data_IF_111136451008
#
_entry.id   IF_111136451008
#
_cell.length_a   1.000
_cell.length_b   1.000
_cell.length_c   1.000
_cell.angle_alpha   90.00
_cell.angle_beta   90.00
_cell.angle_gamma   90.00
#
_symmetry.space_group_name_H-M   'P 1'
#
loop_
_entity.id
_entity.type
_entity.pdbx_description
1 polymer ?
#
# COMPACT_ATOMS: atom_id res chain seq x y z
N UNK A 1 18.48 12.52 21.03
CA UNK A 1 18.97 11.16 20.94
C UNK A 1 17.90 10.63 21.81
N UNK A 2 17.19 9.69 21.34
CA UNK A 2 16.38 8.65 21.27
C UNK A 2 16.63 7.47 21.97
N UNK A 3 15.58 7.24 23.40
CA UNK A 3 16.02 5.91 24.01
C UNK A 3 14.87 5.16 24.44
N UNK A 4 14.84 3.80 24.54
CA UNK A 4 13.41 3.23 24.90
C UNK A 4 13.15 3.38 26.52
N UNK A 5 11.42 3.81 26.70
CA UNK A 5 11.79 4.10 28.48
C UNK A 5 11.88 2.66 29.69
N UNK A 6 11.82 1.82 28.88
CA UNK A 6 12.35 0.48 29.95
C UNK A 6 13.08 -0.30 29.60
N UNK A 7 12.76 -1.40 28.16
CA UNK A 7 13.77 -2.26 27.63
C UNK A 7 13.48 -1.87 26.32
N UNK A 8 14.55 -2.81 25.65
CA UNK A 8 14.47 -2.82 23.87
C UNK A 8 13.58 -3.59 23.58
N UNK A 9 12.60 -3.78 23.09
CA UNK A 9 11.76 -4.60 22.35
C UNK A 9 11.55 -5.86 21.89
N UNK A 10 11.84 -7.25 21.48
CA UNK A 10 12.58 -8.35 21.31
C UNK A 10 12.04 -8.39 19.48
N UNK A 11 10.92 -7.37 19.07
CA UNK A 11 10.45 -7.42 17.80
C UNK A 11 11.11 -6.26 16.87
N UNK A 12 11.36 -5.26 17.39
CA UNK A 12 11.63 -4.07 17.58
C UNK A 12 12.97 -3.31 17.65
N UNK A 13 13.93 -2.60 16.89
CA UNK A 13 15.32 -1.76 17.36
C UNK A 13 14.72 -0.37 17.08
N UNK A 14 15.23 0.08 18.22
CA UNK A 14 15.47 1.93 17.44
C UNK A 14 17.08 2.38 16.98
N UNK A 15 17.16 3.17 16.23
CA UNK A 15 18.50 3.84 15.92
C UNK A 15 18.01 5.34 16.73
N UNK A 16 19.13 5.42 17.69
CA UNK A 16 19.61 5.99 18.93
C UNK A 16 19.53 7.75 18.66
N UNK A 17 20.48 7.56 17.10
CA UNK A 17 20.35 9.17 16.62
C UNK A 17 19.11 9.31 15.68
N UNK A 18 18.66 8.78 15.29
CA UNK A 18 17.89 9.33 14.16
C UNK A 18 16.38 9.27 14.76
N UNK A 19 15.58 8.56 15.33
CA UNK A 19 14.73 8.05 15.95
C UNK A 19 14.09 7.14 15.30
N UNK A 20 14.72 6.21 14.24
CA UNK A 20 14.04 5.48 13.25
C UNK A 20 14.28 3.96 14.04
N UNK A 21 12.68 3.43 13.52
CA UNK A 21 12.07 2.32 14.20
C UNK A 21 12.30 1.27 13.29
N UNK A 22 13.10 -0.20 13.54
CA UNK A 22 13.13 -0.94 11.97
C UNK A 22 12.86 -2.53 13.04
N UNK A 23 11.43 -2.46 12.02
CA UNK A 23 11.07 -4.02 12.19
C UNK A 23 11.98 -5.69 12.04
N UNK A 24 12.04 -6.14 13.07
CA UNK A 24 12.84 -7.64 13.17
C UNK A 24 12.05 -8.25 12.28
N UNK A 25 12.74 -9.45 11.19
CA UNK A 25 12.08 -10.11 10.41
C UNK A 25 11.47 -11.71 11.47
N UNK A 26 10.50 -11.91 11.15
CA UNK A 26 9.42 -13.19 11.68
C UNK A 26 8.32 -12.20 13.05
N UNK A 27 8.24 -10.80 12.77
CA UNK A 27 7.51 -10.36 13.63
C UNK A 27 6.31 -10.75 13.30
N UNK A 28 5.27 -10.92 13.96
CA UNK A 28 4.09 -11.46 13.74
C UNK A 28 2.44 -10.51 13.67
N UNK A 29 1.49 -10.86 12.91
CA UNK A 29 0.77 -9.47 12.89
C UNK A 29 0.25 -9.41 14.58
N UNK A 30 -0.38 -8.28 14.49
CA UNK A 30 -0.71 -7.78 16.08
C UNK A 30 -0.26 -6.05 16.11
N UNK A 31 -0.29 -5.80 17.35
CA UNK A 31 -0.38 -4.18 17.81
C UNK A 31 0.11 -4.36 18.57
N UNK A 32 1.58 -3.77 18.57
CA UNK A 32 2.59 -3.13 19.49
C UNK A 32 2.61 -2.57 19.81
N UNK A 33 2.60 -2.33 21.17
CA UNK A 33 3.41 -0.76 22.04
C UNK A 33 4.30 -0.56 23.06
N UNK A 34 4.97 0.48 21.78
CA UNK A 34 6.47 1.06 21.74
C UNK A 34 6.74 2.37 22.99
N UNK A 35 7.37 2.04 23.96
CA UNK A 35 7.49 3.42 24.54
C UNK A 35 8.84 4.08 24.23
N UNK A 36 9.26 5.15 23.86
CA UNK A 36 10.57 5.86 24.25
C UNK A 36 10.57 7.11 24.81
N UNK A 37 11.55 7.69 24.92
CA UNK A 37 11.80 9.33 25.92
C UNK A 37 13.22 9.75 24.35
N UNK A 38 12.54 10.98 24.68
CA UNK A 38 13.45 12.04 24.30
C UNK A 38 14.33 12.69 24.61
N UNK A 39 15.63 12.94 24.18
CA UNK A 39 16.45 13.99 24.80
C UNK A 39 16.59 14.75 24.19
N UNK A 40 16.20 15.97 24.14
CA UNK A 40 16.63 17.05 22.74
C UNK A 40 17.55 18.24 23.50
N UNK A 41 18.79 18.07 23.63
CA UNK A 41 19.87 19.35 24.38
C UNK A 41 19.76 20.59 23.60
N UNK A 42 19.14 20.52 22.44
CA UNK A 42 18.58 22.27 21.31
C UNK A 42 17.64 22.95 22.23
N UNK A 43 16.34 22.25 22.82
CA UNK A 43 15.15 22.96 23.44
C UNK A 43 15.31 22.53 25.20
N UNK A 44 16.46 22.56 25.57
CA UNK A 44 16.78 22.16 26.80
C UNK A 44 15.55 20.31 27.25
N UNK A 45 15.18 20.13 26.68
CA UNK A 45 13.90 18.98 26.93
C UNK A 45 14.56 17.76 27.27
N UNK A 46 14.29 17.17 28.41
CA UNK A 46 14.94 15.94 28.83
C UNK A 46 13.77 14.67 29.05
N UNK A 47 13.90 13.66 29.49
CA UNK A 47 12.57 12.73 28.99
C UNK A 47 11.50 13.12 28.62
N UNK A 48 11.35 13.17 27.57
CA UNK A 48 10.27 14.05 26.63
C UNK A 48 9.30 11.91 26.32
N UNK A 49 8.05 12.08 26.82
CA UNK A 49 7.78 10.75 26.38
C UNK A 49 7.51 10.59 24.73
N UNK A 50 7.35 9.70 23.83
CA UNK A 50 7.42 9.34 22.31
C UNK A 50 6.35 8.04 22.26
N UNK A 51 5.27 8.01 22.85
CA UNK A 51 4.98 6.50 22.67
C UNK A 51 4.15 6.35 20.89
N UNK A 52 4.46 5.11 20.38
CA UNK A 52 4.39 4.51 18.90
C UNK A 52 3.73 2.84 19.28
N UNK A 53 2.87 3.44 18.54
CA UNK A 53 1.92 1.96 18.52
C UNK A 53 2.12 1.55 16.97
N UNK A 54 2.66 0.42 16.85
CA UNK A 54 2.82 -0.20 15.22
C UNK A 54 1.62 -1.26 15.24
N UNK A 55 1.10 -1.36 14.40
CA UNK A 55 0.63 -2.27 13.57
C UNK A 55 0.96 -3.44 12.26
N UNK A 56 1.35 -4.53 12.70
CA UNK A 56 1.80 -5.63 11.96
C UNK A 56 0.62 -5.94 11.59
N UNK A 57 0.46 -6.46 10.01
CA UNK A 57 -0.09 -7.21 9.68
C UNK A 57 0.47 -7.59 7.86
N UNK A 58 0.37 -8.96 8.23
CA UNK A 58 1.01 -9.89 7.00
C UNK A 58 0.28 -9.93 5.83
N UNK A 59 0.53 -9.49 4.38
CA UNK A 59 0.20 -9.46 3.06
C UNK A 59 0.63 -10.24 2.77
N UNK A 60 0.01 -11.48 2.29
CA UNK A 60 0.26 -12.77 1.57
C UNK A 60 0.75 -12.27 -0.16
N UNK A 61 1.44 -12.90 -0.87
CA UNK A 61 1.85 -13.16 -2.42
C UNK A 61 0.22 -12.77 -3.77
N UNK A 62 -0.82 -13.97 -2.72
CA UNK A 62 -1.96 -13.99 -3.69
C UNK A 62 -2.60 -12.64 -3.32
N UNK A 63 -2.56 -11.78 -2.13
CA UNK A 63 -3.51 -10.61 -2.08
C UNK A 63 -2.92 -9.54 -2.86
N UNK A 64 -0.98 -9.55 -3.05
CA UNK A 64 -0.72 -8.34 -3.93
C UNK A 64 -0.88 -8.72 -5.30
N UNK A 65 -1.22 -10.00 -5.66
CA UNK A 65 -1.56 -10.68 -7.18
C UNK A 65 -3.05 -9.98 -7.30
N UNK A 66 -3.64 -10.43 -6.56
CA UNK A 66 -5.24 -10.35 -6.23
C UNK A 66 -5.67 -8.93 -5.85
N UNK A 67 -4.47 -8.04 -5.85
CA UNK A 67 -5.04 -6.49 -5.22
C UNK A 67 -5.91 -5.47 -6.90
N UNK A 68 -6.82 -4.90 -6.24
CA UNK A 68 -7.05 -3.74 -7.18
C UNK A 68 -6.11 -2.73 -6.97
N UNK A 69 -6.31 -1.57 -7.89
CA UNK A 69 -5.47 -0.47 -7.76
C UNK A 69 -6.23 0.76 -8.23
N UNK A 70 -5.55 2.06 -7.59
CA UNK A 70 -6.56 3.09 -8.34
C UNK A 70 -5.34 4.27 -8.16
N UNK A 71 -5.06 4.76 -9.28
CA UNK A 71 -4.14 6.24 -9.49
C UNK A 71 -4.60 7.64 -8.95
N UNK A 72 -4.30 8.53 -8.15
CA UNK A 72 -5.08 9.04 -7.18
C UNK A 72 -4.43 10.74 -7.98
N UNK A 73 -5.24 11.95 -8.26
CA UNK A 73 -4.42 13.51 -8.83
C UNK A 73 -4.54 13.88 -7.64
N UNK A 74 -3.64 14.80 -7.19
CA UNK A 74 -3.44 16.26 -6.79
C UNK A 74 -3.62 15.36 -5.28
N UNK A 75 -2.74 14.57 -4.80
CA UNK A 75 -2.75 14.02 -3.50
C UNK A 75 -1.14 12.88 -3.47
N UNK A 76 -0.33 13.66 -2.32
CA UNK A 76 0.52 12.76 -2.02
C UNK A 76 0.34 11.69 -1.37
N UNK A 77 1.07 10.70 -1.15
CA UNK A 77 0.93 9.13 -0.18
C UNK A 77 1.29 9.90 0.79
N UNK A 78 1.83 10.63 1.54
CA UNK A 78 2.11 11.27 3.22
C UNK A 78 0.07 12.37 2.97
N UNK A 79 -0.14 12.75 2.38
CA UNK A 79 -1.13 13.19 2.61
C UNK A 79 -2.77 12.45 2.57
N UNK A 80 -2.31 11.35 1.89
CA UNK A 80 -3.43 10.17 1.41
C UNK A 80 -3.80 9.17 3.46
N UNK A 81 -2.33 8.97 3.68
CA UNK A 81 -2.07 8.55 5.24
C UNK A 81 -2.13 9.52 6.55
N UNK A 82 -2.42 10.74 6.05
CA UNK A 82 -1.95 11.53 7.20
C UNK A 82 -3.60 11.88 8.33
N UNK A 83 -2.88 11.62 9.52
CA UNK A 83 -3.81 11.72 10.89
C UNK A 83 -4.50 12.91 11.53
N UNK A 84 -3.60 14.09 11.24
CA UNK A 84 -3.82 15.16 11.81
C UNK A 84 -4.44 16.48 10.73
N UNK A 85 -5.27 16.84 10.93
CA UNK A 85 -5.79 18.05 10.42
C UNK A 85 -5.30 19.25 10.97
N UNK A 86 -4.04 19.68 10.47
CA UNK A 86 -3.80 21.27 10.93
C UNK A 86 -5.10 22.46 10.92
N UNK A 87 -5.99 22.23 10.10
CA UNK A 87 -6.61 23.23 10.46
C UNK A 87 -7.87 23.68 12.10
N UNK A 88 -7.83 22.28 12.16
CA UNK A 88 -8.76 22.27 13.41
C UNK A 88 -8.05 21.80 14.24
N UNK A 89 -6.57 21.07 14.42
CA UNK A 89 -5.96 21.08 15.37
C UNK A 89 -5.93 19.66 15.92
N UNK A 90 -6.89 18.60 15.50
CA UNK A 90 -7.25 17.24 16.01
C UNK A 90 -6.51 16.27 15.51
N UNK A 91 -6.86 15.03 15.46
CA UNK A 91 -7.15 13.93 14.84
C UNK A 91 -8.37 13.68 14.04
N UNK A 92 -7.94 13.39 12.75
CA UNK A 92 -8.96 12.55 12.33
C UNK A 92 -8.68 11.44 11.27
N UNK A 93 -9.70 10.68 10.98
CA UNK A 93 -9.68 9.42 10.19
C UNK A 93 -8.82 9.75 8.32
N UNK A 94 -7.78 8.95 8.61
CA UNK A 94 -7.32 9.16 7.08
C UNK A 94 -7.87 8.98 5.74
N UNK A 95 -7.29 9.72 4.77
CA UNK A 95 -7.83 9.13 3.68
C UNK A 95 -8.27 7.25 3.07
N UNK A 96 -6.37 6.92 3.51
CA UNK A 96 -6.52 5.52 3.94
C UNK A 96 -7.69 5.13 4.28
N UNK A 97 -7.88 5.82 5.77
CA UNK A 97 -8.75 4.34 6.33
C UNK A 97 -9.89 4.89 6.11
N UNK A 98 -11.01 5.50 5.50
CA UNK A 98 -11.58 6.25 5.03
C UNK A 98 -11.88 5.03 3.48
N UNK A 99 -10.90 5.10 2.40
CA UNK A 99 -11.35 4.75 1.89
C UNK A 99 -11.26 2.95 1.98
N UNK A 100 -10.53 2.30 3.12
CA UNK A 100 -10.77 1.24 3.58
C UNK A 100 -12.07 0.93 4.01
N UNK A 101 -12.53 1.54 4.57
CA UNK A 101 -14.33 1.16 4.84
C UNK A 101 -15.39 1.40 3.85
N UNK A 102 -14.50 2.38 3.21
CA UNK A 102 -15.70 2.40 1.50
C UNK A 102 -15.74 1.44 0.92
N UNK A 103 -14.84 0.92 0.21
CA UNK A 103 -14.51 -0.09 -0.14
C UNK A 103 -15.13 -1.76 0.86
N UNK A 104 -14.73 -1.58 2.17
CA UNK A 104 -15.35 -2.85 3.21
C UNK A 104 -17.08 -2.80 2.79
N UNK A 105 -17.76 -1.42 3.07
CA UNK A 105 -19.09 -1.48 2.87
C UNK A 105 -19.56 -1.58 1.05
N UNK A 106 -19.18 -1.13 0.20
CA UNK A 106 -19.23 -1.78 -1.40
C UNK A 106 -18.86 -3.16 -1.61
N UNK A 107 -18.18 -3.47 -0.51
CA UNK A 107 -17.96 -5.43 -1.00
C UNK A 107 -18.77 -6.22 -0.29
N UNK A 108 -19.46 -5.81 0.84
CA UNK A 108 -20.24 -5.82 1.68
C UNK A 108 -19.41 -7.12 2.57
N UNK A 109 -18.69 -6.71 2.71
CA UNK A 109 -17.27 -7.55 3.19
C UNK A 109 -16.73 -6.63 4.97
N UNK A 110 -15.96 -7.59 5.70
CA UNK A 110 -15.64 -6.75 7.07
C UNK A 110 -14.44 -6.10 6.94
N UNK A 111 -14.01 -5.09 7.04
CA UNK A 111 -13.40 -3.98 7.45
C UNK A 111 -11.69 -4.62 7.28
N UNK A 112 -11.71 -5.28 8.39
CA UNK A 112 -10.19 -6.24 8.46
C UNK A 112 -10.02 -7.43 7.34
N UNK A 113 -10.74 -7.63 6.64
CA UNK A 113 -10.65 -8.50 5.18
C UNK A 113 -10.25 -7.39 3.96
N UNK A 114 -10.44 -6.32 4.23
CA UNK A 114 -9.69 -5.40 3.07
C UNK A 114 -8.35 -4.09 3.87
N UNK A 115 -7.47 -4.85 3.28
CA UNK A 115 -5.74 -3.96 3.17
C UNK A 115 -5.52 -3.19 2.30
N UNK A 116 -5.52 -2.14 2.78
CA UNK A 116 -4.33 -1.10 2.01
C UNK A 116 -2.94 -1.47 1.93
N UNK A 117 -2.09 -2.07 1.10
CA UNK A 117 -0.87 -2.63 1.38
C UNK A 117 0.22 -2.01 0.78
N UNK A 118 -0.35 -0.85 -0.39
CA UNK A 118 0.39 -0.20 -0.87
C UNK A 118 0.02 1.38 -1.54
N UNK A 119 1.03 2.49 -0.86
CA UNK A 119 0.67 3.85 -0.91
C UNK A 119 2.38 4.85 -1.93
N UNK A 120 1.91 4.84 -2.79
CA UNK A 120 3.34 5.49 -3.30
C UNK A 120 2.91 6.60 -4.40
N UNK A 121 3.99 7.34 -3.70
CA UNK A 121 3.71 8.96 -5.05
C UNK A 121 4.63 9.09 -6.18
N UNK A 122 4.00 8.65 -7.34
CA UNK A 122 4.65 8.45 -8.64
C UNK A 122 5.06 9.97 -9.26
N UNK A 123 4.49 10.85 -8.94
CA UNK A 123 4.59 12.21 -9.12
C UNK A 123 4.58 13.15 -8.44
N UNK A 124 5.76 14.25 -8.18
CA UNK A 124 5.67 15.35 -6.66
C UNK A 124 4.68 16.73 -7.35
N UNK A 125 4.73 17.05 -8.58
CA UNK A 125 4.54 18.75 -9.02
C UNK A 125 3.60 17.91 -10.40
N UNK A 126 2.42 18.17 -10.87
CA UNK A 126 1.66 18.23 -9.56
C UNK A 126 1.56 16.93 -9.07
N UNK A 127 1.02 16.45 -7.90
CA UNK A 127 1.04 14.82 -7.01
C UNK A 127 0.23 14.08 -7.67
N UNK A 128 0.95 12.87 -7.44
CA UNK A 128 0.12 11.71 -8.28
C UNK A 128 0.63 10.41 -7.74
N UNK A 129 -0.34 9.71 -6.85
CA UNK A 129 -0.28 8.77 -5.74
C UNK A 129 -0.87 7.64 -6.76
N UNK A 130 -0.10 5.97 -6.31
CA UNK A 130 -0.68 5.01 -6.80
C UNK A 130 -1.38 4.41 -5.49
N UNK A 131 -2.36 3.51 -5.58
CA UNK A 131 -2.32 3.05 -3.89
C UNK A 131 -3.29 1.97 -4.64
N UNK A 132 -2.61 0.64 -3.96
CA UNK A 132 -3.31 -1.01 -3.89
C UNK A 132 -3.76 -1.39 -3.14
N UNK A 133 -4.49 -2.13 -3.25
CA UNK A 133 -5.78 -2.68 -1.65
C UNK A 133 -5.93 -4.25 -2.27
N UNK A 134 -6.01 -5.30 -1.64
CA UNK A 134 -6.86 -6.53 -1.62
C UNK A 134 -7.88 -6.28 -0.56
N UNK A 135 -8.86 -7.18 -1.03
CA UNK A 135 -10.06 -7.74 -0.12
C UNK A 135 -10.48 -9.39 -0.21
N UNK A 136 -10.90 -9.86 0.73
CA UNK A 136 -11.53 -11.37 0.64
C UNK A 136 -12.85 -11.52 1.27
N UNK A 137 -12.94 -12.64 0.93
CA UNK A 137 -14.50 -13.35 1.64
C UNK A 137 -14.30 -14.68 1.98
N UNK A 138 -13.07 -15.06 1.99
CA UNK A 138 -12.28 -16.59 1.33
C UNK A 138 -12.84 -17.30 0.41
N UNK A 139 -11.87 -16.98 -0.77
CA UNK A 139 -10.67 -16.64 -0.99
C UNK A 139 -10.79 -14.93 -0.99
N UNK A 140 -8.91 -14.78 -1.59
CA UNK A 140 -9.13 -13.20 -2.27
C UNK A 140 -9.87 -12.94 -3.42
N UNK A 141 -10.50 -11.93 -3.28
CA UNK A 141 -11.30 -10.79 -4.88
C UNK A 141 -10.47 -10.98 -5.80
N UNK A 142 -10.43 -11.68 -7.14
CA UNK A 142 -9.69 -10.94 -7.88
C UNK A 142 -9.90 -9.37 -8.45
N UNK A 143 -8.30 -9.32 -8.96
CA UNK A 143 -8.67 -7.93 -9.52
C UNK A 143 -9.89 -7.15 -9.97
N UNK A 144 -10.12 -8.01 -11.33
CA UNK A 144 -11.54 -7.49 -12.06
C UNK A 144 -12.53 -7.49 -11.38
N UNK A 145 -12.85 -7.72 -10.12
CA UNK A 145 -14.14 -7.20 -9.26
C UNK A 145 -13.40 -6.20 -8.41
N UNK A 146 -12.54 -6.10 -7.75
CA UNK A 146 -12.26 -5.22 -7.26
C UNK A 146 -12.53 -3.50 -8.02
N UNK A 147 -11.64 -3.98 -8.93
CA UNK A 147 -11.22 -2.18 -10.06
C UNK A 147 -12.90 -2.18 -10.71
N UNK A 148 -13.82 -3.31 -11.13
CA UNK A 148 -14.95 -3.25 -11.40
C UNK A 148 -15.98 -2.62 -10.38
N UNK A 149 -15.45 -3.04 -8.63
CA UNK A 149 -16.58 -2.53 -8.01
C UNK A 149 -16.37 -0.31 -7.48
N UNK A 150 -14.74 -0.36 -7.35
CA UNK A 150 -14.18 0.87 -7.73
C UNK A 150 -14.87 1.88 -8.79
N UNK A 151 -14.87 1.38 -10.05
CA UNK A 151 -15.13 1.85 -10.88
C UNK A 151 -16.44 2.32 -10.60
N UNK A 152 -17.79 0.99 -10.63
CA UNK A 152 -18.89 1.73 -10.67
C UNK A 152 -19.58 2.59 -9.59
N UNK A 153 -18.34 2.70 -8.63
CA UNK A 153 -19.00 3.72 -6.79
C UNK A 153 -17.94 4.81 -7.52
N UNK A 154 -17.12 4.81 -8.57
CA UNK A 154 -15.84 6.09 -8.69
C UNK A 154 -16.99 7.58 -7.34
N UNK A 155 -17.56 8.18 -8.38
CA UNK A 155 -17.42 9.36 -7.66
C UNK A 155 -18.29 9.02 -5.83
N UNK A 156 -19.21 8.25 -5.43
CA UNK A 156 -19.26 8.01 -4.97
C UNK A 156 -18.13 8.09 -3.63
N UNK A 157 -16.86 7.07 -3.95
CA UNK A 157 -15.68 7.11 -3.53
C UNK A 157 -15.27 8.13 -3.21
N UNK A 158 -14.81 8.75 -4.36
CA UNK A 158 -13.99 10.31 -4.88
C UNK A 158 -14.82 11.23 -3.47
N UNK A 159 -16.00 11.51 -3.57
CA UNK A 159 -16.75 11.98 -2.77
C UNK A 159 -16.60 12.05 -0.75
N UNK A 160 -16.97 10.21 -0.87
CA UNK A 160 -16.82 10.13 0.53
C UNK A 160 -15.27 9.86 1.27
N UNK A 161 -14.25 9.88 0.37
CA UNK A 161 -12.75 9.90 0.75
C UNK A 161 -12.00 11.34 0.84
N UNK A 162 -12.75 12.37 -0.14
CA UNK A 162 -12.17 13.13 -0.65
C UNK A 162 -10.93 13.50 -1.63
N UNK A 163 -10.83 12.51 -2.50
CA UNK A 163 -9.91 11.93 -3.67
C UNK A 163 -10.34 12.24 -4.86
N UNK A 164 -9.32 12.34 -6.38
CA UNK A 164 -9.83 12.74 -7.33
C UNK A 164 -8.97 11.45 -7.34
N UNK A 165 -9.59 10.11 -8.28
CA UNK A 165 -9.28 9.17 -8.89
C UNK A 165 -9.04 9.60 -10.26
N UNK A 166 -8.04 9.06 -11.01
CA UNK A 166 -7.81 9.22 -12.23
C UNK A 166 -7.80 8.24 -13.46
N UNK A 167 -6.98 7.03 -12.84
CA UNK A 167 -7.21 5.91 -13.14
C UNK A 167 -7.54 4.02 -12.21
N UNK A 168 -8.23 3.65 -12.45
CA UNK A 168 -8.42 2.41 -11.92
C UNK A 168 -8.58 0.93 -12.51
N UNK A 169 -7.20 -0.14 -11.73
CA UNK A 169 -6.75 -1.03 -12.20
C UNK A 169 -5.05 0.00 -13.52
N UNK A 170 -4.61 0.12 -12.56
CA UNK A 170 -3.50 1.47 -13.65
C UNK A 170 -2.73 0.13 -14.57
N UNK A 171 -2.99 1.09 -15.60
CA UNK A 171 -2.60 0.46 -16.79
C UNK A 171 -1.48 1.20 -17.88
N UNK A 172 -0.01 1.11 -17.48
CA UNK A 172 0.91 1.69 -18.20
C UNK A 172 1.09 1.97 -19.86
N UNK A 173 0.07 0.58 -20.21
CA UNK A 173 0.05 0.29 -21.73
C UNK A 173 -1.24 0.87 -22.34
N UNK A 174 -2.02 1.98 -21.09
CA UNK A 174 -3.66 1.92 -21.73
C UNK A 174 -3.50 3.35 -22.63
N UNK A 175 -2.50 4.10 -23.14
CA UNK A 175 -2.39 4.75 -24.35
C UNK A 175 -1.31 4.44 -25.33
N UNK A 176 -2.01 4.15 -26.58
CA UNK A 176 -1.21 3.37 -27.79
C UNK A 176 0.11 4.47 -27.97
N UNK A 177 1.43 3.97 -28.10
CA UNK A 177 2.35 4.68 -28.59
C UNK A 177 2.56 5.49 -27.93
N UNK A 178 2.56 6.01 -26.69
CA UNK A 178 3.00 6.23 -25.95
C UNK A 178 4.08 5.78 -24.70
N UNK A 179 3.85 4.67 -24.32
CA UNK A 179 5.21 4.36 -24.15
C UNK A 179 6.13 2.84 -24.88
N UNK A 180 5.15 2.77 -25.63
CA UNK A 180 5.84 1.61 -27.01
C UNK A 180 4.59 1.97 -28.09
N UNK A 181 6.11 1.77 -29.24
CA UNK A 181 5.79 1.79 -30.81
C UNK A 181 4.91 1.03 -31.14
N UNK A 182 4.37 0.05 -30.47
CA UNK A 182 4.01 -1.15 -30.83
C UNK A 182 3.28 -2.39 -29.82
N UNK A 183 2.90 -3.20 -29.40
CA UNK A 183 2.33 -4.40 -28.42
C UNK A 183 3.27 -3.55 -26.93
N UNK A 184 2.12 -3.92 -26.30
CA UNK A 184 2.50 -3.14 -24.54
C UNK A 184 1.82 -4.20 -23.94
N UNK A 185 2.88 -4.65 -23.10
CA UNK A 185 1.88 -5.80 -21.75
C UNK A 185 2.28 -4.83 -20.54
N UNK A 186 1.47 -4.88 -20.06
CA UNK A 186 1.48 -4.32 -17.93
C UNK A 186 2.20 -5.80 -17.50
N UNK A 187 3.38 -5.46 -16.55
CA UNK A 187 3.67 -6.62 -15.85
C UNK A 187 4.10 -5.59 -14.34
N UNK A 188 3.22 -6.46 -13.12
CA UNK A 188 3.41 -5.91 -11.91
C UNK A 188 4.97 -6.45 -11.42
N UNK A 189 5.87 -5.58 -10.87
CA UNK A 189 6.91 -5.40 -10.20
C UNK A 189 6.85 -5.30 -8.80
N UNK A 190 6.94 -6.85 -8.29
CA UNK A 190 6.94 -7.06 -6.61
C UNK A 190 8.50 -6.51 -5.95
N UNK A 191 8.62 -5.44 -5.19
CA UNK A 191 9.95 -5.37 -4.74
C UNK A 191 10.17 -5.93 -3.38
N UNK A 192 11.23 -6.62 -3.37
CA UNK A 192 11.86 -6.95 -1.68
C UNK A 192 12.12 -5.83 -0.64
N UNK A 193 11.97 -4.61 -1.44
CA UNK A 193 12.03 -3.34 -0.27
C UNK A 193 10.98 -2.62 0.26
N UNK A 194 10.93 -2.76 1.30
CA UNK A 194 9.14 -2.20 0.91
C UNK A 194 9.23 -0.44 0.73
N UNK A 195 8.40 0.26 0.74
CA UNK A 195 8.09 1.58 0.60
C UNK A 195 7.40 2.01 1.71
N UNK A 196 8.36 3.56 2.32
CA UNK A 196 8.16 4.16 3.58
C UNK A 196 7.25 5.10 3.34
N UNK A 197 6.13 5.66 3.93
CA UNK A 197 5.57 6.79 3.96
C UNK A 197 5.48 7.78 5.32
N UNK A 198 6.15 8.84 5.28
CA UNK A 198 6.25 9.57 6.86
C UNK A 198 5.09 10.80 6.80
N UNK A 199 4.46 10.56 7.59
CA UNK A 199 3.35 11.70 7.28
C UNK A 199 3.38 12.65 8.93
N UNK A 200 4.83 12.51 9.53
CA UNK A 200 4.65 13.16 11.20
C UNK A 200 4.27 12.70 11.82
N UNK A 201 2.67 12.35 12.29
CA UNK A 201 2.19 12.28 13.22
C UNK A 201 1.66 10.19 13.23
N UNK A 202 1.83 10.13 11.75
CA UNK A 202 1.46 8.95 10.99
C UNK A 202 2.55 8.14 9.82
N UNK A 203 2.39 7.13 10.04
CA UNK A 203 3.94 6.38 9.20
C UNK A 203 2.85 4.70 8.80
N UNK A 204 3.40 4.72 7.44
CA UNK A 204 3.25 3.53 6.47
C UNK A 204 4.26 2.94 6.14
N UNK A 205 4.54 1.19 6.46
CA UNK A 205 5.40 0.79 6.04
C UNK A 205 4.27 -0.22 4.49
N UNK A 206 4.55 -0.44 3.39
CA UNK A 206 3.92 -0.63 2.74
C UNK A 206 4.57 -1.85 1.57
N UNK A 207 4.16 -2.58 0.62
CA UNK A 207 4.57 -3.02 -0.49
C UNK A 207 4.76 -2.37 -1.41
N UNK A 208 6.35 -2.37 -1.88
CA UNK A 208 6.83 -2.08 -3.11
C UNK A 208 6.13 -2.48 -4.16
N UNK A 209 5.15 -1.97 -4.96
CA UNK A 209 4.99 -2.66 -6.23
C UNK A 209 4.82 -1.50 -7.35
N UNK A 210 4.84 -1.93 -8.34
CA UNK A 210 5.42 -1.03 -9.81
C UNK A 210 4.24 -1.81 -11.05
N UNK A 211 3.70 -1.20 -11.77
CA UNK A 211 3.23 -1.62 -12.92
C UNK A 211 4.13 -1.00 -13.77
N UNK A 212 4.65 -1.58 -15.00
CA UNK A 212 5.77 -1.56 -15.69
C UNK A 212 5.25 -1.52 -17.01
N UNK A 213 5.61 -0.97 -18.11
CA UNK A 213 5.14 -1.38 -19.08
C UNK A 213 6.28 -2.14 -20.00
N UNK A 214 6.10 -3.52 -20.32
CA UNK A 214 6.85 -4.04 -21.09
C UNK A 214 6.29 -3.92 -22.98
N UNK A 215 7.00 -3.46 -23.63
CA UNK A 215 6.78 -3.31 -25.03
C UNK A 215 7.39 -4.86 -25.87
N UNK A 216 6.09 -5.61 -25.22
CA UNK A 216 6.26 -7.23 -25.84
C UNK A 216 4.89 -7.74 -26.41
N UNK A 217 4.50 -8.83 -27.34
CA UNK A 217 3.26 -9.28 -27.07
C UNK A 217 2.93 -10.26 -25.89
N UNK A 218 3.02 -10.00 -24.54
CA UNK A 218 2.73 -11.20 -23.50
C UNK A 218 2.13 -12.42 -24.20
N UNK A 219 0.86 -12.21 -24.83
CA UNK A 219 0.16 -13.31 -25.34
C UNK A 219 1.01 -14.65 -26.61
N UNK A 220 2.29 -13.73 -26.99
CA UNK A 220 3.02 -14.63 -27.94
C UNK A 220 4.58 -14.72 -27.54
N UNK A 221 5.18 -13.87 -26.97
CA UNK A 221 6.65 -13.73 -26.64
C UNK A 221 6.19 -14.44 -25.48
N UNK A 222 6.60 -15.39 -24.93
CA UNK A 222 6.98 -15.93 -23.67
C UNK A 222 8.60 -16.57 -23.39
N UNK A 223 8.91 -14.86 -22.68
CA UNK A 223 10.07 -14.36 -22.14
C UNK A 223 10.95 -14.71 -21.39
N UNK A 224 9.27 -15.16 -20.25
CA UNK A 224 9.91 -15.49 -19.10
C UNK A 224 9.24 -16.81 -18.78
N UNK A 225 10.23 -18.16 -18.08
CA UNK A 225 9.24 -19.16 -17.61
C UNK A 225 7.78 -18.42 -17.58
N UNK A 226 6.52 -19.63 -17.39
CA UNK A 226 5.80 -19.34 -17.30
C UNK A 226 5.18 -21.00 -15.93
N UNK A 227 5.45 -20.29 -14.96
CA UNK A 227 4.76 -21.47 -13.91
C UNK A 227 3.56 -21.00 -13.58
N UNK A 228 3.09 -22.54 -12.15
CA UNK A 228 1.67 -22.40 -11.73
C UNK A 228 1.27 -21.25 -11.17
N UNK A 229 2.28 -20.52 -10.23
CA UNK A 229 2.30 -19.89 -9.29
C UNK A 229 1.85 -18.49 -9.50
N UNK A 230 1.96 -18.20 -10.92
CA UNK A 230 1.09 -17.08 -11.31
C UNK A 230 -0.46 -16.86 -11.55
N UNK A 231 -0.66 -18.25 -12.05
CA UNK A 231 -1.97 -18.73 -12.26
C UNK A 231 -2.37 -18.11 -13.37
N UNK A 232 -1.52 -18.69 -14.78
CA UNK A 232 -1.62 -18.48 -16.50
C UNK A 232 -2.72 -18.46 -16.50
N UNK A 233 -3.77 -19.71 -16.09
CA UNK A 233 -4.71 -20.33 -16.69
C UNK A 233 -5.77 -19.46 -16.62
N UNK A 234 -6.64 -18.99 -17.37
CA UNK A 234 -7.91 -18.86 -17.41
C UNK A 234 -8.92 -19.54 -18.05
N UNK A 235 -10.42 -19.14 -17.20
CA UNK A 235 -11.58 -19.90 -17.71
C UNK A 235 -11.61 -20.57 -17.63
N UNK A 236 -11.20 -21.74 -16.04
CA UNK A 236 -11.17 -23.28 -15.88
C UNK A 236 -10.25 -23.92 -16.53
N UNK A 237 -8.86 -23.40 -17.18
CA UNK A 237 -7.53 -24.02 -17.72
C UNK A 237 -7.30 -23.92 -15.83
N UNK A 238 -6.65 -25.58 -15.85
CA UNK A 238 -5.72 -26.08 -14.91
C UNK A 238 -4.36 -26.09 -15.03
N UNK A 239 -3.42 -25.02 -14.79
CA UNK A 239 -1.79 -25.39 -14.82
C UNK A 239 -1.20 -26.60 -13.86
N UNK A 240 -0.57 -27.44 -14.32
CA UNK A 240 0.29 -28.33 -14.37
C UNK A 240 1.89 -28.32 -14.30
N UNK A 241 2.55 -28.23 -13.06
CA UNK A 241 3.98 -28.15 -13.53
C UNK A 241 4.55 -29.81 -13.37
N UNK A 242 5.24 -30.32 -14.70
CA UNK A 242 5.24 -31.43 -14.48
C UNK A 242 6.84 -31.11 -14.19
N UNK A 243 7.82 -31.48 -12.93
CA UNK A 243 8.88 -32.00 -12.66
C UNK A 243 10.03 -31.78 -13.57
#
# INVERSE_FOLDING_TARGET
>A
KFYWEVAEHPRFKLNEDTGMISMRHGTRDGKYHLRFKVYDRKHTQTDVPANVTVTVKEIPHEAVVNSGSVRIAGITDEDFIRIWNYKTQSLSKSKAERFKDKIAELLNTERDNVDVFSVQLRRKHPPVTDVRFSAHGSPYYKPVRLNGIVLMHREEIEKDVGINITMVGIDECLYENQMCEGSCTNTLDISALPYMVNANKTSMVGVRVDVLAECTCGARNFSKEENCRNNPCYNGGRCIETR
#
